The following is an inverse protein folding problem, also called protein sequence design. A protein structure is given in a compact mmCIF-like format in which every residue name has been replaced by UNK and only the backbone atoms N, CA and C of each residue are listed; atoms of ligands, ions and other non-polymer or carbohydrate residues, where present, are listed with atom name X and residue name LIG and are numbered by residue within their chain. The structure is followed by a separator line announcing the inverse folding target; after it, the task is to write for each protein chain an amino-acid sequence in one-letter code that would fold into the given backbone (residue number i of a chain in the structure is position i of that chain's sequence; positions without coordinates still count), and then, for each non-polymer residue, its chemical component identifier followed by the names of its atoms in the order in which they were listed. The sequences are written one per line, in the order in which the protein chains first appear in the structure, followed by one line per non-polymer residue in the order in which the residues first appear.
data_IF_378446423925
#
_entry.id   IF_378446423925
#
_cell.length_a   1.000
_cell.length_b   1.000
_cell.length_c   1.000
_cell.angle_alpha   90.00
_cell.angle_beta   90.00
_cell.angle_gamma   90.00
#
_symmetry.space_group_name_H-M   'P 1'
#
loop_
_entity.id
_entity.type
_entity.pdbx_description
1 polymer ?
#
# COMPACT_ATOMS: atom_id res chain seq x y z
N UNK A 1 -3.51 -20.14 5.12
CA UNK A 1 -2.79 -19.72 4.04
C UNK A 1 -3.25 -18.90 2.37
N UNK A 2 -2.62 -17.98 2.63
CA UNK A 2 -3.49 -17.34 1.31
C UNK A 2 -3.14 -18.22 0.09
N UNK A 3 -4.44 -17.99 -1.28
CA UNK A 3 -4.74 -19.12 -2.18
C UNK A 3 -3.48 -18.63 -3.19
N UNK A 4 -2.49 -19.34 -3.66
CA UNK A 4 -1.28 -19.04 -4.31
C UNK A 4 -1.72 -18.49 -5.70
N UNK A 5 -3.03 -19.07 -5.68
CA UNK A 5 -3.61 -18.53 -7.66
C UNK A 5 -4.84 -17.00 -7.40
N UNK A 6 -4.81 -16.42 -6.13
CA UNK A 6 -5.59 -15.39 -5.59
C UNK A 6 -4.68 -14.32 -6.63
N UNK A 7 -5.85 -13.63 -7.14
CA UNK A 7 -5.60 -12.47 -8.02
C UNK A 7 -6.83 -11.78 -8.29
N UNK A 8 -6.64 -10.61 -8.83
CA UNK A 8 -7.87 -10.07 -9.50
C UNK A 8 -7.44 -8.77 -10.69
N UNK A 9 -8.34 -7.97 -11.05
CA UNK A 9 -7.86 -7.45 -12.49
C UNK A 9 -8.67 -6.06 -12.47
N UNK A 10 -7.81 -5.04 -12.74
CA UNK A 10 -8.53 -3.53 -13.21
C UNK A 10 -8.40 -3.92 -14.81
N UNK A 11 -8.46 -2.34 -15.20
CA UNK A 11 -8.53 -2.56 -16.84
C UNK A 11 -6.83 -2.75 -17.40
N UNK A 12 -6.15 -2.30 -16.76
CA UNK A 12 -4.61 -2.67 -16.94
C UNK A 12 -3.58 -3.05 -16.28
N UNK A 13 -4.30 -3.90 -15.15
CA UNK A 13 -3.35 -3.57 -13.78
C UNK A 13 -3.89 -5.37 -13.83
N UNK A 14 -3.04 -6.60 -13.14
CA UNK A 14 -3.25 -7.75 -12.54
C UNK A 14 -2.52 -7.45 -10.55
N UNK A 15 -3.69 -7.57 -9.89
CA UNK A 15 -3.43 -7.16 -8.41
C UNK A 15 -3.07 -8.93 -7.66
N UNK A 16 -2.62 -9.16 -7.30
CA UNK A 16 -1.61 -10.57 -6.59
C UNK A 16 -1.05 -10.33 -5.84
N UNK A 17 -1.12 -11.82 -4.96
CA UNK A 17 -0.23 -12.05 -3.40
C UNK A 17 1.33 -11.86 -4.02
N UNK A 18 1.84 -11.46 -3.44
CA UNK A 18 3.48 -11.67 -3.36
C UNK A 18 3.82 -13.76 -2.76
N UNK A 19 4.22 -13.97 -3.69
CA UNK A 19 4.89 -15.19 -3.15
C UNK A 19 6.12 -15.77 -2.89
N UNK A 20 6.62 -15.80 -1.65
CA UNK A 20 7.70 -16.12 -1.17
C UNK A 20 8.81 -17.25 -1.83
N UNK A 21 8.32 -18.32 -2.13
CA UNK A 21 8.79 -19.06 -3.09
C UNK A 21 9.24 -18.99 -4.91
N UNK A 22 8.33 -17.74 -5.36
CA UNK A 22 8.69 -17.24 -6.19
C UNK A 22 10.09 -16.18 -6.37
N UNK A 23 11.10 -16.77 -7.24
CA UNK A 23 12.71 -15.91 -6.98
C UNK A 23 11.98 -14.45 -7.95
N UNK A 24 11.26 -14.50 -8.66
CA UNK A 24 10.97 -13.19 -9.21
C UNK A 24 10.59 -12.03 -8.06
N UNK A 25 9.24 -12.44 -7.75
CA UNK A 25 9.12 -11.44 -6.22
C UNK A 25 9.77 -11.07 -5.45
N UNK A 26 10.76 -12.12 -5.00
CA UNK A 26 11.48 -11.68 -3.81
C UNK A 26 12.78 -10.45 -4.34
N UNK A 27 12.91 -11.03 -5.55
CA UNK A 27 14.25 -10.36 -6.25
C UNK A 27 13.24 -9.01 -7.06
N UNK A 28 12.07 -8.71 -7.30
CA UNK A 28 11.54 -7.16 -7.63
C UNK A 28 11.06 -6.81 -6.07
N UNK A 29 11.01 -7.21 -5.51
CA UNK A 29 10.49 -6.57 -4.08
C UNK A 29 11.91 -5.70 -3.61
N UNK A 30 13.23 -6.65 -3.61
CA UNK A 30 14.36 -6.11 -3.22
C UNK A 30 14.61 -4.70 -4.54
N UNK A 31 14.44 -4.28 -5.31
CA UNK A 31 14.96 -3.88 -6.59
C UNK A 31 13.54 -2.81 -6.51
N UNK A 32 12.27 -2.45 -6.08
CA UNK A 32 11.82 -1.84 -5.86
C UNK A 32 11.70 -0.92 -4.52
N UNK A 33 11.78 -1.26 -3.46
CA UNK A 33 12.12 -1.07 -2.39
C UNK A 33 13.74 -0.56 -2.15
N UNK A 34 14.36 -0.20 -2.93
CA UNK A 34 15.86 -0.11 -2.67
C UNK A 34 15.82 1.15 -4.27
N UNK A 35 14.79 1.71 -4.96
CA UNK A 35 14.78 2.88 -5.08
C UNK A 35 14.42 4.25 -4.81
N UNK A 36 15.28 5.31 -5.31
CA UNK A 36 15.31 6.07 -4.49
C UNK A 36 14.10 7.11 -3.84
N UNK A 37 13.23 6.82 -4.57
CA UNK A 37 12.01 7.21 -4.47
C UNK A 37 11.29 6.74 -3.10
N UNK A 38 11.28 5.17 -3.01
CA UNK A 38 10.90 4.27 -2.17
C UNK A 38 11.71 4.36 -0.96
N UNK A 39 13.21 4.90 -1.07
CA UNK A 39 13.95 5.31 0.02
C UNK A 39 13.41 6.60 0.57
N UNK A 40 12.51 7.38 -0.31
CA UNK A 40 12.40 8.92 -0.21
C UNK A 40 11.20 8.73 0.63
N UNK A 41 9.83 8.14 0.03
CA UNK A 41 8.66 7.98 0.99
C UNK A 41 9.31 7.53 2.43
N UNK A 42 10.76 6.54 2.81
CA UNK A 42 10.73 5.99 3.97
C UNK A 42 11.46 7.38 4.88
N UNK A 43 11.95 8.76 4.56
CA UNK A 43 12.14 9.48 5.21
C UNK A 43 13.60 9.47 5.21
N UNK A 44 14.54 8.90 4.14
CA UNK A 44 15.87 8.86 3.32
C UNK A 44 16.43 7.46 4.01
N UNK A 45 15.38 6.52 4.55
CA UNK A 45 16.33 5.67 5.20
C UNK A 45 16.22 4.26 4.63
N UNK A 46 17.76 3.94 4.14
CA UNK A 46 17.63 2.52 3.31
C UNK A 46 17.00 1.25 3.84
N UNK A 47 16.61 0.16 3.58
CA UNK A 47 15.75 -0.49 3.64
C UNK A 47 16.73 -1.93 4.00
N UNK A 48 16.37 -2.38 4.82
CA UNK A 48 17.28 -3.88 5.38
C UNK A 48 16.54 -4.78 4.41
N UNK A 49 15.89 -5.12 3.68
CA UNK A 49 15.19 -5.86 2.28
C UNK A 49 16.63 -5.96 0.87
N UNK A 50 17.86 -6.13 1.49
CA UNK A 50 18.59 -6.33 0.19
C UNK A 50 19.21 -7.06 -0.43
N UNK A 51 18.68 -8.32 -0.08
CA UNK A 51 18.25 -9.44 -1.12
C UNK A 51 17.26 -10.43 -1.23
N UNK A 52 17.12 -11.04 -2.22
CA UNK A 52 15.81 -11.98 -2.02
C UNK A 52 15.78 -13.07 -0.87
N UNK A 53 16.86 -13.30 -0.10
CA UNK A 53 16.29 -14.09 0.98
C UNK A 53 15.67 -12.68 1.99
N UNK A 54 16.05 -11.92 2.43
CA UNK A 54 15.60 -10.49 3.13
C UNK A 54 14.22 -10.55 2.87
N UNK A 55 13.64 -10.62 1.46
CA UNK A 55 12.26 -10.09 1.28
C UNK A 55 11.67 -11.40 0.85
N UNK A 56 11.97 -12.74 0.78
CA UNK A 56 11.98 -14.13 1.36
C UNK A 56 10.98 -13.68 2.65
N UNK A 57 11.72 -13.52 3.86
CA UNK A 57 11.74 -13.94 5.22
C UNK A 57 10.55 -12.64 5.51
N UNK A 58 10.42 -11.39 4.67
CA UNK A 58 9.66 -10.57 4.82
C UNK A 58 8.37 -10.81 4.62
N UNK A 59 8.15 -11.63 2.94
CA UNK A 59 6.90 -12.00 3.07
C UNK A 59 5.92 -12.87 3.53
N UNK A 60 7.20 -13.97 3.73
CA UNK A 60 6.51 -14.90 4.88
C UNK A 60 6.05 -14.69 6.30
N UNK A 61 6.77 -13.76 7.18
CA UNK A 61 6.97 -13.39 8.68
C UNK A 61 5.47 -12.25 8.71
N UNK A 62 5.57 -11.22 7.31
CA UNK A 62 4.61 -10.45 7.57
C UNK A 62 3.62 -9.94 6.57
N UNK A 63 3.56 -10.20 5.06
CA UNK A 63 2.72 -10.07 4.45
C UNK A 63 1.85 -11.04 4.51
N UNK A 64 2.39 -12.39 4.83
CA UNK A 64 0.89 -13.31 4.54
C UNK A 64 0.33 -13.36 5.89
N UNK A 65 1.17 -12.66 7.09
CA UNK A 65 0.09 -12.82 8.38
C UNK A 65 -0.44 -11.94 8.38
N UNK A 66 -0.45 -10.50 7.99
CA UNK A 66 -1.23 -9.24 7.67
C UNK A 66 -2.35 -9.88 6.93
N UNK A 67 -2.51 -10.11 5.80
CA UNK A 67 -3.57 -10.66 4.85
C UNK A 67 -4.36 -12.10 5.71
N UNK A 68 -3.57 -12.88 6.45
CA UNK A 68 -4.37 -13.84 6.89
C UNK A 68 -5.48 -12.96 8.59
N UNK A 69 -4.20 -12.33 9.18
CA UNK A 69 -5.25 -11.26 10.29
C UNK A 69 -5.72 -10.30 9.54
N UNK A 70 -6.45 -9.88 8.60
CA UNK A 70 -6.98 -8.45 8.61
C UNK A 70 -7.95 -8.57 7.02
N UNK A 71 -7.44 -10.07 6.26
CA UNK A 71 -8.35 -10.21 4.94
C UNK A 71 -8.09 -9.71 3.99
N UNK A 72 -7.10 -8.54 4.06
CA UNK A 72 -5.72 -7.84 2.94
C UNK A 72 -4.71 -7.10 3.50
N UNK A 73 -3.84 -6.88 2.87
CA UNK A 73 -2.47 -6.52 3.13
C UNK A 73 -1.58 -6.34 1.82
N UNK A 74 -0.13 -6.23 1.98
CA UNK A 74 0.23 -5.97 0.53
C UNK A 74 0.15 -6.90 -0.80
N UNK A 75 -0.13 -6.40 -1.81
CA UNK A 75 0.00 -7.14 -3.17
C UNK A 75 1.13 -6.87 -3.95
N UNK A 76 1.65 -7.62 -4.97
CA UNK A 76 2.50 -7.43 -6.14
C UNK A 76 0.86 -7.05 -6.95
N UNK A 77 1.36 -5.39 -8.10
CA UNK A 77 0.80 -4.84 -9.10
C UNK A 77 1.44 -5.27 -10.26
N UNK A 78 1.04 -6.13 -11.42
CA UNK A 78 1.54 -6.56 -12.61
C UNK A 78 1.01 -5.89 -13.57
N UNK A 79 1.53 -5.44 -14.81
CA UNK A 79 0.92 -5.37 -16.18
C UNK A 79 -0.19 -6.31 -16.37
N UNK A 80 -1.17 -6.50 -17.14
CA UNK A 80 -2.11 -7.40 -17.42
C UNK A 80 -1.68 -7.81 -19.20
N UNK A 81 -1.43 -6.99 -19.37
CA UNK A 81 -0.77 -7.53 -20.70
C UNK A 81 0.66 -8.31 -21.08
N UNK A 82 1.30 -8.10 -20.24
CA UNK A 82 2.87 -8.35 -20.00
C UNK A 82 3.17 -9.41 -18.82
N UNK A 83 1.97 -9.26 -17.81
CA UNK A 83 2.30 -9.86 -16.43
C UNK A 83 3.76 -9.38 -15.75
N UNK A 84 4.35 -8.16 -16.32
CA UNK A 84 5.52 -7.82 -15.70
C UNK A 84 5.18 -6.81 -14.22
N UNK A 85 5.74 -7.56 -13.02
CA UNK A 85 5.93 -6.69 -11.97
C UNK A 85 6.38 -4.93 -12.52
N UNK A 86 5.48 -4.43 -12.15
CA UNK A 86 5.61 -2.83 -11.90
C UNK A 86 5.71 -1.65 -10.06
N UNK A 87 4.88 -2.44 -9.45
CA UNK A 87 4.64 -1.96 -8.13
C UNK A 87 4.13 -2.75 -7.33
N UNK A 88 3.92 -2.08 -5.76
CA UNK A 88 3.23 -2.49 -5.05
C UNK A 88 2.08 -1.83 -4.71
N UNK A 89 0.87 -2.46 -4.24
CA UNK A 89 -0.43 -1.47 -3.52
C UNK A 89 -0.52 -2.34 -1.83
N UNK A 90 -1.06 -1.63 -1.08
CA UNK A 90 -1.21 -2.19 0.27
C UNK A 90 -2.31 -1.52 0.72
N UNK A 91 -3.18 -1.98 1.88
CA UNK A 91 -4.07 -1.68 3.04
C UNK A 91 -3.22 -1.85 3.89
N UNK A 92 -3.01 -1.26 5.40
CA UNK A 92 -2.07 -1.38 6.11
C UNK A 92 -2.88 -1.31 7.51
N UNK A 93 -3.14 -1.83 8.42
CA UNK A 93 -3.73 -1.72 9.57
C UNK A 93 -2.93 -2.75 10.93
N UNK A 94 -1.85 -1.83 11.23
CA UNK A 94 -1.23 -2.60 12.81
C UNK A 94 -2.41 -3.20 13.68
N UNK A 95 -2.01 -4.36 14.29
CA UNK A 95 -2.86 -5.07 15.23
C UNK A 95 -2.73 -4.44 16.45
N UNK A 96 -2.02 -3.42 17.02
CA UNK A 96 -1.91 -2.79 17.83
C UNK A 96 -2.00 -1.10 17.32
N UNK A 97 -3.67 -1.02 16.57
CA UNK A 97 -3.15 0.27 16.10
C UNK A 97 -4.41 0.94 16.45
N UNK A 98 -4.56 2.56 17.06
CA UNK A 98 -5.22 3.33 17.30
C UNK A 98 -6.06 3.47 16.57
N UNK A 99 -5.75 3.56 15.56
CA UNK A 99 -6.62 3.61 14.08
C UNK A 99 -7.04 2.63 13.96
N UNK A 100 -8.70 2.40 13.42
CA UNK A 100 -9.27 1.80 13.07
C UNK A 100 -9.21 1.03 11.78
N UNK A 101 -9.28 1.97 11.06
CA UNK A 101 -9.30 1.71 9.52
C UNK A 101 -8.03 1.90 8.78
N UNK A 102 -7.84 0.96 7.97
CA UNK A 102 -6.48 0.28 6.79
C UNK A 102 -5.88 1.74 6.11
N UNK A 103 -4.87 1.64 6.09
CA UNK A 103 -3.84 3.28 5.21
C UNK A 103 -3.89 2.38 3.94
N UNK A 104 -4.32 3.30 2.79
CA UNK A 104 -3.62 2.73 1.44
C UNK A 104 -2.54 3.36 1.42
N UNK A 105 -1.38 2.57 0.70
CA UNK A 105 -0.22 2.54 0.73
C UNK A 105 0.33 2.03 -1.13
N UNK A 106 0.92 2.47 -2.00
CA UNK A 106 1.65 2.64 -3.22
C UNK A 106 2.86 2.63 -3.32
N UNK A 107 3.77 1.58 -3.96
CA UNK A 107 4.76 2.17 -4.36
C UNK A 107 5.03 1.54 -6.24
N UNK A 108 5.70 2.90 -6.84
CA UNK A 108 5.73 2.05 -8.70
C UNK A 108 6.82 2.22 -8.81
N UNK A 109 7.72 1.43 -9.46
CA UNK A 109 9.16 1.41 -10.19
C UNK A 109 9.14 3.21 -11.06
N UNK A 110 10.28 4.00 -10.83
CA UNK A 110 10.11 5.03 -11.36
C UNK A 110 9.37 5.24 -13.15
N UNK A 111 9.95 4.28 -13.87
CA UNK A 111 9.57 3.87 -15.44
C UNK A 111 8.22 3.89 -15.36
N UNK A 112 7.52 3.14 -14.73
CA UNK A 112 5.97 3.30 -14.58
C UNK A 112 5.31 4.13 -14.00
N UNK A 113 5.95 5.10 -13.24
CA UNK A 113 5.17 6.51 -12.79
C UNK A 113 4.54 7.20 -13.53
N UNK A 114 3.47 7.88 -12.80
CA UNK A 114 2.89 9.12 -13.43
C UNK A 114 1.92 8.58 -14.90
N UNK A 115 1.98 7.30 -15.10
CA UNK A 115 1.02 6.54 -16.26
C UNK A 115 -0.50 6.36 -15.39
N UNK A 116 -0.50 6.82 -14.13
CA UNK A 116 -1.94 6.71 -13.24
C UNK A 116 -1.96 4.89 -12.70
N UNK A 117 -1.13 4.43 -12.87
CA UNK A 117 -0.73 3.05 -12.61
C UNK A 117 -1.08 2.86 -10.64
N UNK A 118 -0.63 3.66 -10.04
CA UNK A 118 -0.35 4.09 -8.78
C UNK A 118 -2.09 4.34 -8.31
N UNK A 119 -3.26 5.37 -9.03
CA UNK A 119 -4.29 5.69 -8.96
C UNK A 119 -5.11 4.34 -9.17
N UNK A 120 -5.04 3.61 -10.44
CA UNK A 120 -5.59 2.28 -10.68
C UNK A 120 -5.21 1.48 -9.77
N UNK A 121 -4.41 1.01 -9.17
CA UNK A 121 -4.08 -0.41 -8.68
C UNK A 121 -4.61 0.16 -6.94
N UNK A 122 -4.72 1.54 -6.42
CA UNK A 122 -5.40 1.90 -5.20
C UNK A 122 -7.08 2.04 -5.75
N UNK A 123 -7.49 2.50 -6.21
CA UNK A 123 -8.61 2.39 -6.83
C UNK A 123 -9.73 0.81 -6.37
N UNK A 124 -8.67 -0.13 -7.59
CA UNK A 124 -8.82 -1.35 -7.85
C UNK A 124 -8.76 -2.32 -6.46
N UNK A 125 -7.94 -2.29 -5.62
CA UNK A 125 -7.88 -2.68 -4.20
C UNK A 125 -9.06 -1.95 -3.37
N UNK A 126 -9.39 -1.13 -3.42
CA UNK A 126 -10.53 -0.46 -1.89
C UNK A 126 -11.51 -0.91 -2.60
N UNK A 127 -12.21 -1.35 -3.81
CA UNK A 127 -13.27 -1.39 -4.06
C UNK A 127 -13.37 -2.84 -4.03
N UNK A 128 -12.23 -3.83 -4.43
CA UNK A 128 -12.14 -5.41 -3.95
C UNK A 128 -11.99 -5.58 -2.65
N UNK A 129 -11.67 -4.71 -1.46
CA UNK A 129 -11.30 -5.09 -0.31
C UNK A 129 -12.97 -4.87 0.32
N UNK A 130 -13.88 -3.45 -0.07
CA UNK A 130 -15.35 -3.42 0.13
C UNK A 130 -15.94 -4.44 0.01
N UNK A 131 -15.83 -4.94 -1.36
CA UNK A 131 -16.80 -5.88 -1.81
C UNK A 131 -16.66 -7.63 -1.29
N UNK A 132 -15.00 -7.59 -0.97
CA UNK A 132 -14.94 -8.77 -0.57
C UNK A 132 -15.13 -9.54 0.86
N UNK A 133 -14.38 -7.87 1.82
CA UNK A 133 -14.32 -7.98 3.17
C UNK A 133 -15.30 -6.66 3.98
N UNK A 134 -15.70 -6.10 2.89
CA UNK A 134 -16.78 -5.04 3.59
C UNK A 134 -16.26 -4.09 4.54
N UNK A 135 -14.73 -3.26 4.23
CA UNK A 135 -13.96 -2.27 4.28
C UNK A 135 -14.59 -1.35 3.89
N UNK A 136 -15.50 -0.12 4.42
CA UNK A 136 -16.44 0.59 3.95
C UNK A 136 -15.75 1.97 4.19
N UNK A 137 -13.97 2.08 5.18
CA UNK A 137 -13.50 3.39 5.63
C UNK A 137 -12.02 2.80 5.04
N UNK A 138 -11.39 4.03 4.54
CA UNK A 138 -9.84 3.82 4.50
C UNK A 138 -9.42 5.05 4.42
N UNK A 139 -7.98 5.21 5.19
CA UNK A 139 -7.28 6.00 5.29
C UNK A 139 -6.72 6.07 4.04
N UNK A 140 -5.79 7.76 3.84
CA UNK A 140 -4.42 8.10 3.48
C UNK A 140 -3.78 8.94 4.02
N UNK A 141 -2.42 8.26 4.58
CA UNK A 141 -1.63 8.89 5.21
C UNK A 141 -0.58 9.11 3.99
N UNK A 142 0.74 10.09 4.09
CA UNK A 142 1.76 10.42 3.63
C UNK A 142 2.47 11.41 4.45
N UNK A 143 3.89 11.83 3.65
CA UNK A 143 4.23 12.89 4.03
C UNK A 143 3.51 14.28 3.67
N UNK A 144 3.71 14.97 4.54
CA UNK A 144 3.20 16.19 4.24
C UNK A 144 3.73 16.88 3.16
N UNK A 145 5.04 17.19 2.42
CA UNK A 145 6.09 17.47 1.49
C UNK A 145 5.65 16.35 0.41
N UNK A 146 4.49 15.08 0.77
CA UNK A 146 4.96 14.41 -0.21
C UNK A 146 3.98 14.75 -1.17
N UNK A 147 4.31 15.76 -2.01
CA UNK A 147 3.47 15.92 -3.42
C UNK A 147 2.71 15.05 -4.53
N UNK A 148 3.61 13.99 -4.81
CA UNK A 148 3.35 12.56 -5.70
C UNK A 148 2.05 11.52 -4.99
N UNK A 149 2.19 11.70 -3.90
CA UNK A 149 1.32 10.71 -3.07
C UNK A 149 0.04 11.68 -2.37
N UNK A 150 -0.01 12.79 -2.54
CA UNK A 150 -1.27 13.66 -2.35
C UNK A 150 -2.04 14.06 -3.53
N UNK A 151 -1.29 13.48 -4.71
CA UNK A 151 -1.45 13.65 -5.64
C UNK A 151 -2.83 12.67 -6.37
N UNK A 152 -1.97 11.35 -5.97
CA UNK A 152 -2.60 10.23 -5.75
C UNK A 152 -3.78 9.99 -5.15
N UNK A 153 -3.73 10.44 -3.44
CA UNK A 153 -4.94 10.32 -2.57
C UNK A 153 -6.26 11.38 -3.04
N UNK A 154 -5.80 12.36 -3.86
CA UNK A 154 -6.61 13.58 -4.50
C UNK A 154 -7.63 13.10 -5.92
N UNK A 155 -6.61 12.05 -6.32
CA UNK A 155 -7.03 11.59 -7.83
C UNK A 155 -8.29 10.26 -7.21
N UNK A 156 -7.64 9.17 -6.33
CA UNK A 156 -8.50 8.49 -5.71
C UNK A 156 -10.27 9.37 -5.42
N UNK A 157 -10.26 10.45 -4.95
CA UNK A 157 -11.27 11.31 -4.63
C UNK A 157 -11.40 11.07 -3.23
N UNK A 158 -10.41 11.18 -2.41
CA UNK A 158 -10.31 10.52 -1.03
C UNK A 158 -10.54 12.02 -0.53
N UNK A 159 -11.16 12.42 0.45
CA UNK A 159 -11.40 13.73 1.39
C UNK A 159 -9.86 13.98 1.94
N UNK A 160 -9.68 15.44 1.61
CA UNK A 160 -8.52 16.59 2.46
C UNK A 160 -8.77 16.56 4.45
N UNK A 161 -8.25 16.48 5.06
CA UNK A 161 -8.30 15.98 6.43
C UNK A 161 -7.38 16.69 7.31
N UNK A 162 -6.67 17.78 6.26
CA UNK A 162 -5.33 18.65 6.94
C UNK A 162 -4.10 17.33 6.92
N UNK A 163 -3.27 18.44 7.55
CA UNK A 163 -1.65 18.04 8.07
C UNK A 163 -1.80 18.32 9.72
N UNK A 164 -1.83 16.96 9.95
CA UNK A 164 -1.71 16.55 11.62
C UNK A 164 -0.46 15.72 11.82
N UNK A 165 -0.08 15.53 13.26
CA UNK A 165 0.95 14.49 13.71
C UNK A 165 0.05 12.81 13.68
N UNK A 166 0.08 11.89 13.19
CA UNK A 166 -0.23 10.61 13.40
C UNK A 166 0.54 9.73 14.60
N UNK A 167 0.13 9.23 15.31
CA UNK A 167 0.68 8.39 16.36
C UNK A 167 1.79 7.28 15.43
N UNK A 168 1.02 6.50 14.71
CA UNK A 168 1.69 5.60 13.83
C UNK A 168 2.77 6.00 13.17
N UNK A 169 2.73 7.58 12.74
CA UNK A 169 4.06 7.63 11.93
C UNK A 169 4.93 8.99 12.88
N UNK A 170 4.94 8.61 14.13
CA UNK A 170 5.93 9.44 14.98
C UNK A 170 5.39 10.96 14.96
N UNK A 171 6.51 11.82 14.78
CA UNK A 171 6.00 13.22 15.10
C UNK A 171 6.07 13.89 14.15
N UNK A 172 6.24 13.29 13.13
CA UNK A 172 6.06 14.10 11.57
C UNK A 172 4.87 14.66 11.03
N UNK A 173 4.57 15.73 10.57
CA UNK A 173 3.10 16.26 9.72
C UNK A 173 2.92 15.35 8.83
N UNK A 174 1.64 14.78 8.99
CA UNK A 174 0.87 13.80 7.98
C UNK A 174 0.30 14.71 7.44
N UNK A 175 0.25 14.07 6.31
CA UNK A 175 -0.82 14.51 5.22
C UNK A 175 -1.87 13.79 5.09
N UNK A 176 -3.36 13.72 6.06
CA UNK A 176 -4.76 13.13 6.19
C UNK A 176 -5.52 13.12 5.25
N UNK A 177 -5.71 12.31 4.81
CA UNK A 177 -6.99 11.83 3.66
C UNK A 177 -7.69 10.45 3.80
N UNK A 178 -8.80 10.71 3.80
CA UNK A 178 -10.33 9.72 4.07
C UNK A 178 -10.92 9.20 2.97
N UNK A 179 -11.64 7.91 3.18
CA UNK A 179 -12.78 7.59 2.09
C UNK A 179 -13.91 6.98 3.09
N UNK A 180 -14.93 7.48 2.39
CA UNK A 180 -16.20 6.22 3.15
C UNK A 180 -16.23 6.87 4.68
N UNK A 181 -15.72 7.69 5.08
CA UNK A 181 -15.91 8.43 6.88
C UNK A 181 -16.65 9.31 6.86
N UNK A 182 -17.42 9.72 7.64
CA UNK A 182 -17.82 11.23 8.00
C UNK A 182 -17.00 11.92 9.17
N UNK A 183 -16.73 11.18 10.04
CA UNK A 183 -15.77 11.83 10.83
C UNK A 183 -14.57 10.87 11.16
N UNK A 184 -13.22 11.08 10.90
CA UNK A 184 -11.88 10.52 11.16
C UNK A 184 -11.54 9.94 12.48
N UNK A 185 -12.14 11.02 13.82
CA UNK A 185 -12.12 10.71 15.14
C UNK A 185 -12.87 9.45 15.37
N UNK A 186 -13.85 8.96 14.49
CA UNK A 186 -14.75 7.98 14.52
C UNK A 186 -14.24 5.92 14.44
N UNK A 187 -12.94 6.88 13.81
CA UNK A 187 -12.12 5.53 13.58
C UNK A 187 -10.64 5.80 13.97
N UNK A 188 -10.29 5.98 15.16
CA UNK A 188 -9.67 6.81 16.16
C UNK A 188 -8.42 7.42 15.79
N UNK A 189 -8.61 8.58 15.28
CA UNK A 189 -7.54 9.56 14.56
C UNK A 189 -8.22 10.53 15.56
N UNK A 190 -7.45 10.96 16.50
CA UNK A 190 -7.58 11.83 17.44
C UNK A 190 -7.26 13.66 17.08
N UNK A 191 -8.01 14.49 17.09
CA UNK A 191 -7.00 15.78 16.76
C UNK A 191 -5.74 16.25 17.28
#
# INVERSE_FOLDING_TARGET
MTDPNFSFTTSRLKISYLDPSNPLHCSFLVSLWNTPEFISMLGGKPTSITNPSAAKELIENRFLAEHARNGYGTYLVSLLSTNTPIGTVQLMRPENSSILAPDIGYAVLSEYMRQGYAVEAAKGLIEYVDREQGVKAVFGFCDATNEASMGVLRKLGMRWEGVRKVGLFGDKDSAVWSWGMEKVEDWGLEE
#
